data_IF_087401570673
#
_entry.id   IF_087401570673
#
_cell.length_a   1.000
_cell.length_b   1.000
_cell.length_c   1.000
_cell.angle_alpha   90.00
_cell.angle_beta   90.00
_cell.angle_gamma   90.00
#
_symmetry.space_group_name_H-M   'P 1'
#
loop_
_entity.id
_entity.type
_entity.pdbx_description
1 polymer ?
#
# COMPACT_ATOMS: atom_id res chain seq x y z
N UNK A 1 41.22 29.19 -68.60
CA UNK A 1 41.75 28.13 -67.49
C UNK A 1 40.72 28.52 -66.57
N UNK A 2 39.74 27.47 -66.14
CA UNK A 2 38.43 27.33 -65.43
C UNK A 2 38.59 26.98 -64.46
N UNK A 3 38.45 27.42 -63.21
CA UNK A 3 38.07 27.51 -61.42
C UNK A 3 37.27 26.91 -61.37
N UNK A 4 36.78 25.62 -61.22
CA UNK A 4 35.40 25.09 -60.65
C UNK A 4 35.30 24.80 -58.98
N UNK A 5 34.31 25.86 -58.65
CA UNK A 5 34.07 25.97 -57.32
C UNK A 5 32.91 24.75 -56.70
N UNK A 6 33.83 23.50 -56.16
CA UNK A 6 32.45 23.19 -55.63
C UNK A 6 31.90 23.54 -54.12
N UNK A 7 30.63 23.89 -54.55
CA UNK A 7 29.89 24.17 -53.32
C UNK A 7 29.10 22.51 -52.37
N UNK A 8 29.80 22.85 -51.15
CA UNK A 8 29.53 21.57 -50.22
C UNK A 8 27.95 22.29 -49.64
N UNK A 9 27.23 21.46 -49.76
CA UNK A 9 25.84 21.83 -49.18
C UNK A 9 25.32 20.83 -47.55
N UNK A 10 25.75 21.40 -46.81
CA UNK A 10 25.30 20.40 -45.29
C UNK A 10 24.32 20.32 -45.06
N UNK A 11 23.68 19.40 -45.59
CA UNK A 11 22.20 18.89 -45.01
C UNK A 11 21.97 18.62 -43.38
N UNK A 12 21.66 19.43 -42.88
CA UNK A 12 21.06 19.36 -41.69
C UNK A 12 19.78 18.30 -41.80
N UNK A 13 20.79 17.26 -40.65
CA UNK A 13 19.78 15.68 -40.54
C UNK A 13 18.66 16.41 -38.82
N UNK A 14 17.43 17.03 -39.59
CA UNK A 14 16.32 16.94 -38.38
C UNK A 14 16.29 16.05 -37.79
N UNK A 15 16.77 15.44 -36.61
CA UNK A 15 16.20 14.39 -35.62
C UNK A 15 14.83 14.73 -35.28
N UNK A 16 13.90 14.23 -36.00
CA UNK A 16 13.02 13.52 -34.86
C UNK A 16 12.69 13.25 -33.92
N UNK A 17 12.76 13.94 -32.60
CA UNK A 17 12.05 13.00 -31.42
C UNK A 17 11.24 12.47 -31.38
N UNK A 18 11.32 10.95 -31.53
CA UNK A 18 9.94 10.68 -31.56
C UNK A 18 9.49 10.67 -29.46
N UNK A 19 8.29 10.92 -29.56
CA UNK A 19 7.70 10.88 -28.33
C UNK A 19 7.92 9.73 -27.94
N UNK A 20 8.86 9.53 -26.75
CA UNK A 20 8.87 8.26 -26.38
C UNK A 20 7.23 7.97 -25.66
N UNK A 21 6.70 6.89 -25.57
CA UNK A 21 5.76 6.42 -25.23
C UNK A 21 6.33 6.68 -23.76
N UNK A 22 4.79 6.93 -23.27
CA UNK A 22 5.39 7.24 -21.79
C UNK A 22 5.09 6.23 -21.39
N UNK A 23 5.93 5.46 -20.21
CA UNK A 23 5.93 3.80 -19.55
C UNK A 23 4.64 4.14 -19.17
N UNK A 24 3.41 3.29 -18.94
CA UNK A 24 2.56 3.22 -18.85
C UNK A 24 2.95 2.77 -16.79
N UNK A 25 2.27 4.18 -16.07
CA UNK A 25 2.34 3.92 -14.31
C UNK A 25 0.94 3.16 -14.05
N UNK A 26 1.43 2.16 -12.97
CA UNK A 26 0.20 1.38 -12.62
C UNK A 26 0.01 1.52 -11.13
N UNK A 27 -1.03 1.62 -11.01
CA UNK A 27 -1.55 1.09 -9.91
C UNK A 27 -2.28 0.06 -9.48
N UNK A 28 -2.72 -1.14 -8.94
CA UNK A 28 -3.47 -2.02 -8.52
C UNK A 28 -4.46 -1.54 -7.05
N UNK A 29 -5.44 -2.33 -7.27
CA UNK A 29 -6.77 -1.89 -6.35
C UNK A 29 -7.31 -3.12 -6.29
N UNK A 30 -7.61 -3.66 -5.05
CA UNK A 30 -7.79 -4.99 -4.20
C UNK A 30 -9.58 -4.63 -4.24
N UNK A 31 -10.25 -4.90 -4.73
CA UNK A 31 -11.97 -4.59 -4.05
C UNK A 31 -12.95 -6.03 -3.95
N UNK A 32 -12.90 -5.55 -2.61
CA UNK A 32 -14.38 -6.35 -1.70
C UNK A 32 -15.43 -6.03 -1.84
N UNK A 33 -16.38 -7.09 -1.94
CA UNK A 33 -17.71 -6.82 -2.45
C UNK A 33 -18.82 -7.66 -1.83
N UNK A 34 -18.29 -8.27 -0.31
CA UNK A 34 -18.88 -8.87 0.72
C UNK A 34 -18.92 -8.45 2.29
N UNK A 35 -18.13 -7.42 2.34
CA UNK A 35 -18.44 -7.13 3.90
C UNK A 35 -18.59 -5.50 3.80
N UNK A 36 -19.55 -5.53 4.74
CA UNK A 36 -19.87 -4.16 4.86
C UNK A 36 -21.24 -4.38 6.45
N UNK A 37 -21.45 -3.10 7.19
CA UNK A 37 -21.38 -2.77 8.19
C UNK A 37 -22.92 -2.67 8.41
N UNK A 38 -23.50 -3.02 9.78
CA UNK A 38 -24.88 -2.42 10.20
C UNK A 38 -25.00 -1.13 10.85
N UNK A 39 -26.16 -0.82 11.62
CA UNK A 39 -26.35 0.05 11.88
C UNK A 39 -25.51 -0.02 13.23
N UNK A 40 -25.43 -0.49 14.03
CA UNK A 40 -24.52 -0.83 15.19
C UNK A 40 -22.81 -0.92 15.11
N UNK A 41 -22.43 -0.41 13.62
CA UNK A 41 -21.50 -1.04 13.53
C UNK A 41 -20.31 -2.64 13.23
N UNK A 42 -21.36 -3.29 13.08
CA UNK A 42 -21.39 -4.54 13.42
C UNK A 42 -20.87 -4.90 11.81
N UNK A 43 -19.72 -6.00 11.47
CA UNK A 43 -19.53 -6.23 10.33
C UNK A 43 -20.84 -7.46 9.85
N UNK A 44 -20.79 -7.23 8.73
CA UNK A 44 -21.96 -8.40 8.17
C UNK A 44 -21.48 -8.56 6.77
N UNK A 45 -21.48 -9.93 6.64
CA UNK A 45 -20.83 -10.86 5.18
C UNK A 45 -21.64 -11.34 4.53
N UNK A 46 -21.15 -10.85 3.10
CA UNK A 46 -22.06 -11.34 2.05
C UNK A 46 -21.55 -12.86 1.74
N UNK A 47 -22.50 -13.35 0.18
CA UNK A 47 -21.89 -14.32 -0.80
C UNK A 47 -20.52 -14.11 -1.17
N UNK A 48 -19.37 -14.47 -1.28
CA UNK A 48 -18.23 -14.10 -2.17
C UNK A 48 -18.34 -14.31 -3.33
N UNK A 49 -17.49 -13.60 -4.16
CA UNK A 49 -18.06 -14.13 -5.55
C UNK A 49 -18.08 -13.51 -6.79
N UNK A 50 -17.65 -11.91 -6.40
CA UNK A 50 -18.06 -11.11 -7.32
C UNK A 50 -16.44 -9.45 -6.98
N UNK A 51 -15.87 -10.34 -5.89
CA UNK A 51 -14.05 -9.60 -5.94
C UNK A 51 -13.21 -9.62 -6.70
N UNK A 52 -12.76 -8.29 -7.07
CA UNK A 52 -11.75 -8.03 -8.02
C UNK A 52 -10.49 -7.76 -8.17
N UNK A 53 -10.05 -7.65 -9.11
CA UNK A 53 -8.35 -6.84 -8.69
C UNK A 53 -8.30 -6.00 -9.74
N UNK A 54 -8.24 -4.14 -9.85
CA UNK A 54 -8.50 -3.75 -10.82
C UNK A 54 -6.78 -3.44 -10.88
N UNK A 55 -6.75 -3.41 -12.31
CA UNK A 55 -5.29 -3.10 -12.77
C UNK A 55 -5.36 -1.53 -13.62
N UNK A 56 -5.18 -0.20 -13.11
CA UNK A 56 -5.33 0.81 -12.89
C UNK A 56 -4.31 1.77 -14.27
N UNK A 57 -4.29 2.75 -14.76
CA UNK A 57 -3.36 3.56 -15.91
C UNK A 57 -3.42 4.42 -14.72
N UNK A 58 -2.09 5.21 -13.90
CA UNK A 58 -2.32 6.44 -13.45
C UNK A 58 -1.36 7.22 -14.44
N UNK A 59 -0.56 6.77 -15.32
CA UNK A 59 0.35 7.71 -15.81
C UNK A 59 0.52 8.15 -16.78
N UNK A 60 -1.01 7.68 -17.92
CA UNK A 60 -1.27 8.57 -19.11
C UNK A 60 -1.90 9.64 -18.57
N UNK A 61 -2.11 9.71 -17.76
CA UNK A 61 -3.19 11.16 -17.57
C UNK A 61 -3.53 10.65 -15.70
N UNK A 62 -2.72 11.36 -15.05
CA UNK A 62 -2.78 11.29 -13.78
C UNK A 62 -4.16 11.85 -13.51
N UNK A 63 -4.59 12.99 -13.64
CA UNK A 63 -5.43 13.94 -13.08
C UNK A 63 -6.84 12.76 -13.25
N UNK A 64 -6.45 11.76 -14.24
CA UNK A 64 -8.12 10.95 -14.98
C UNK A 64 -7.56 9.62 -15.07
N UNK A 65 -7.01 8.97 -13.48
CA UNK A 65 -6.89 7.42 -14.30
C UNK A 65 -8.08 6.66 -14.44
N UNK A 66 -7.38 5.42 -15.07
CA UNK A 66 -8.42 4.49 -16.13
C UNK A 66 -8.02 3.05 -15.73
N UNK A 67 -9.38 2.19 -15.54
CA UNK A 67 -9.08 0.71 -15.45
C UNK A 67 -8.64 0.27 -16.96
N UNK A 68 -7.81 -0.55 -16.84
CA UNK A 68 -6.99 -1.10 -18.05
C UNK A 68 -7.53 -2.41 -18.07
N UNK A 69 -7.74 -3.14 -16.83
CA UNK A 69 -8.90 -4.21 -16.80
C UNK A 69 -9.05 -4.66 -15.28
N UNK A 70 -9.71 -5.53 -15.24
CA UNK A 70 -10.65 -5.91 -13.93
C UNK A 70 -10.33 -7.34 -13.77
N UNK A 71 -9.44 -8.49 -12.86
CA UNK A 71 -9.11 -9.53 -12.80
C UNK A 71 -9.91 -10.33 -11.48
N UNK A 72 -11.23 -10.99 -12.10
CA UNK A 72 -11.93 -11.78 -10.75
C UNK A 72 -11.10 -12.56 -9.98
N UNK A 73 -10.58 -11.78 -8.79
CA UNK A 73 -9.75 -12.28 -7.67
C UNK A 73 -10.28 -12.44 -6.45
N UNK A 74 -10.17 -13.10 -5.82
CA UNK A 74 -10.94 -12.92 -4.13
C UNK A 74 -10.08 -11.67 -3.60
N UNK A 75 -10.60 -10.71 -2.58
CA UNK A 75 -9.70 -10.04 -1.75
C UNK A 75 -10.73 -9.56 -0.62
N UNK A 76 -10.07 -9.12 0.47
CA UNK A 76 -10.16 -9.00 1.62
C UNK A 76 -10.22 -7.56 2.41
N UNK A 77 -11.21 -6.84 3.04
CA UNK A 77 -10.59 -5.65 3.47
C UNK A 77 -9.90 -5.96 5.29
N UNK A 78 -10.34 -7.44 5.46
CA UNK A 78 -9.06 -7.92 6.38
C UNK A 78 -7.79 -7.96 6.93
N UNK A 79 -7.30 -6.42 7.38
CA UNK A 79 -5.64 -6.86 6.70
C UNK A 79 -5.30 -5.04 6.73
N UNK A 80 -4.45 -4.72 7.01
CA UNK A 80 -4.14 -3.43 6.38
C UNK A 80 -4.23 -3.33 4.92
N UNK A 81 -4.18 -2.28 3.99
CA UNK A 81 -4.55 -1.60 2.74
C UNK A 81 -3.02 -2.20 1.86
N UNK A 82 -2.15 -2.56 2.35
CA UNK A 82 -1.16 -3.02 1.92
C UNK A 82 -1.24 -4.84 1.20
N UNK A 83 -1.96 -5.44 1.08
CA UNK A 83 -2.07 -6.86 1.03
C UNK A 83 -1.42 -6.76 -0.83
N UNK A 84 -1.35 -6.28 -1.21
CA UNK A 84 -0.74 -6.42 -2.71
C UNK A 84 0.53 -5.81 -2.92
N UNK A 85 1.44 -5.99 -4.23
CA UNK A 85 2.44 -5.14 -4.36
C UNK A 85 2.58 -5.25 -5.94
N UNK A 86 3.42 -4.71 -6.45
CA UNK A 86 3.87 -4.34 -7.71
C UNK A 86 5.41 -4.01 -7.99
N UNK A 87 6.02 -4.98 -8.52
CA UNK A 87 7.06 -5.13 -9.13
C UNK A 87 7.99 -4.29 -9.28
N UNK A 88 9.20 -3.24 -9.24
CA UNK A 88 9.71 -1.98 -9.75
C UNK A 88 9.50 -1.86 -11.24
N UNK A 89 9.70 -2.96 -12.03
CA UNK A 89 9.89 -2.95 -13.34
C UNK A 89 8.46 -2.66 -14.24
N UNK A 90 7.29 -3.21 -13.54
CA UNK A 90 5.94 -3.15 -13.51
C UNK A 90 5.70 -4.13 -14.32
N UNK A 91 6.49 -5.75 -14.41
CA UNK A 91 5.88 -6.39 -15.10
C UNK A 91 5.46 -7.86 -14.30
N UNK A 92 5.56 -7.63 -12.50
CA UNK A 92 4.36 -8.67 -12.17
C UNK A 92 3.83 -7.43 -11.01
N UNK A 93 2.22 -7.90 -10.89
CA UNK A 93 1.76 -7.78 -9.47
C UNK A 93 1.76 -9.29 -8.65
N UNK A 94 2.00 -8.78 -7.06
CA UNK A 94 1.46 -10.04 -6.40
C UNK A 94 0.43 -9.35 -5.60
N UNK A 95 -0.58 -10.26 -5.10
CA UNK A 95 -1.65 -10.15 -4.09
C UNK A 95 -2.03 -10.85 -3.20
N UNK A 96 -1.87 -10.88 -2.25
CA UNK A 96 -2.54 -12.12 -1.41
C UNK A 96 -3.74 -12.25 -0.85
N UNK A 97 -4.18 -13.51 -0.95
CA UNK A 97 -5.70 -13.70 -0.33
C UNK A 97 -5.38 -14.28 1.29
N UNK A 98 -5.68 -13.46 2.03
CA UNK A 98 -5.44 -12.91 3.49
C UNK A 98 -6.83 -13.95 4.30
N UNK A 99 -8.23 -14.06 3.43
CA UNK A 99 -9.69 -14.89 4.17
C UNK A 99 -9.68 -15.43 2.88
N UNK A 100 -10.22 -16.42 3.12
CA UNK A 100 -11.61 -17.55 2.74
C UNK A 100 -12.65 -17.39 3.19
N UNK A 101 -13.73 -17.60 2.72
CA UNK A 101 -15.16 -17.68 2.94
C UNK A 101 -15.73 -18.78 3.06
N UNK A 102 -15.79 -19.23 4.14
CA UNK A 102 -16.57 -20.50 4.91
C UNK A 102 -18.60 -20.68 5.10
N UNK A 103 -19.08 -21.58 4.14
CA UNK A 103 -20.50 -21.15 4.20
C UNK A 103 -20.74 -21.90 5.70
N UNK A 104 -21.21 -21.67 6.34
CA UNK A 104 -21.80 -22.55 8.12
C UNK A 104 -23.70 -21.96 8.02
N UNK A 105 -24.14 -23.01 7.42
CA UNK A 105 -25.73 -23.07 7.63
C UNK A 105 -26.23 -21.99 6.38
N UNK A 106 -27.10 -20.98 6.64
CA UNK A 106 -27.56 -19.79 6.26
C UNK A 106 -25.86 -18.24 6.07
N UNK A 107 -25.25 -18.98 7.01
CA UNK A 107 -24.11 -17.41 7.38
C UNK A 107 -22.72 -18.19 6.41
N UNK A 108 -22.00 -16.83 6.06
CA UNK A 108 -20.94 -17.01 5.58
C UNK A 108 -19.87 -16.22 6.83
N UNK A 109 -18.59 -17.02 6.95
CA UNK A 109 -17.81 -16.75 8.19
C UNK A 109 -16.07 -16.45 6.96
N UNK A 110 -15.49 -15.50 7.45
CA UNK A 110 -13.75 -15.28 7.22
C UNK A 110 -13.34 -16.22 8.24
N UNK A 111 -11.97 -17.37 7.26
CA UNK A 111 -11.12 -17.95 7.48
C UNK A 111 -10.13 -17.75 6.70
N UNK A 112 -9.29 -17.70 7.79
CA UNK A 112 -7.89 -17.56 6.83
C UNK A 112 -7.07 -18.63 5.81
N UNK A 113 -6.73 -17.80 4.51
CA UNK A 113 -6.41 -18.42 3.45
C UNK A 113 -4.78 -18.20 3.65
N UNK A 114 -3.89 -19.30 2.58
CA UNK A 114 -2.82 -19.07 3.00
C UNK A 114 -1.95 -18.73 1.23
N UNK A 115 -2.53 -17.92 0.38
CA UNK A 115 -2.35 -18.06 -0.91
C UNK A 115 -1.87 -16.28 -1.33
N UNK A 116 -0.92 -16.13 -2.14
CA UNK A 116 -0.19 -15.04 -3.05
C UNK A 116 -0.50 -15.56 -4.73
N UNK A 117 -1.56 -15.13 -5.24
CA UNK A 117 -1.45 -14.80 -6.71
C UNK A 117 -0.90 -13.86 -7.44
N UNK A 118 0.24 -14.17 -8.22
CA UNK A 118 0.89 -13.73 -9.54
C UNK A 118 0.27 -13.32 -10.35
N UNK A 119 0.39 -12.09 -10.51
CA UNK A 119 -0.27 -11.73 -12.11
C UNK A 119 1.26 -10.75 -13.48
N UNK A 120 0.68 -11.28 -13.99
CA UNK A 120 1.42 -11.32 -15.58
C UNK A 120 0.71 -9.59 -15.92
N UNK A 121 1.52 -8.34 -15.51
CA UNK A 121 1.14 -6.92 -15.89
C UNK A 121 1.77 -6.88 -17.83
N UNK A 122 2.03 -7.42 -18.34
CA UNK A 122 3.16 -7.40 -19.93
C UNK A 122 1.85 -8.65 -20.43
N UNK A 123 1.11 -9.40 -19.79
CA UNK A 123 0.07 -10.40 -21.12
C UNK A 123 -1.21 -8.79 -21.39
N UNK A 124 -1.79 -9.19 -22.37
CA UNK A 124 -2.63 -8.47 -23.05
C UNK A 124 -4.09 -8.78 -23.05
N UNK A 125 -5.27 -9.26 -22.65
CA UNK A 125 -5.03 -8.51 -20.93
C UNK A 125 -3.67 -8.77 -19.91
N UNK A 126 -3.55 -8.04 -18.88
CA UNK A 126 -3.06 -8.76 -17.24
C UNK A 126 -3.57 -9.77 -16.90
N UNK A 127 -3.14 -10.75 -16.60
CA UNK A 127 -3.34 -12.28 -16.39
C UNK A 127 -3.01 -12.80 -15.09
N UNK A 128 -3.54 -13.69 -14.02
CA UNK A 128 -3.27 -14.31 -12.90
C UNK A 128 -2.44 -15.78 -13.54
N UNK A 129 -0.82 -15.89 -13.50
CA UNK A 129 -0.35 -17.16 -14.26
C UNK A 129 -0.10 -17.59 -12.78
N UNK A 130 0.12 -17.55 -11.87
CA UNK A 130 0.38 -18.98 -10.82
C UNK A 130 0.10 -18.25 -9.52
N UNK A 131 0.12 -19.21 -8.73
CA UNK A 131 -0.82 -19.21 -7.32
C UNK A 131 0.87 -19.61 -6.06
N UNK A 132 0.81 -19.17 -5.50
CA UNK A 132 2.20 -19.81 -4.32
C UNK A 132 1.30 -19.43 -2.88
N UNK A 133 1.88 -20.78 -2.51
CA UNK A 133 1.24 -20.77 -0.79
C UNK A 133 2.48 -20.43 0.35
N UNK A 134 1.76 -19.96 1.13
CA UNK A 134 2.27 -19.06 1.84
C UNK A 134 2.17 -19.29 3.46
N UNK A 135 2.46 -18.45 4.71
CA UNK A 135 2.03 -18.84 5.58
C UNK A 135 0.35 -18.21 5.71
N UNK A 136 -0.16 -18.96 7.07
CA UNK A 136 -1.62 -18.62 7.14
C UNK A 136 -2.34 -16.77 7.56
N UNK A 137 -2.80 -16.07 6.81
CA UNK A 137 -3.49 -15.16 6.42
C UNK A 137 -2.63 -13.94 6.06
N UNK A 138 -1.95 -14.40 5.06
CA UNK A 138 -1.07 -13.27 4.34
C UNK A 138 -2.24 -12.06 4.10
N UNK A 139 -1.33 -11.07 4.85
CA UNK A 139 -1.42 -9.61 4.88
C UNK A 139 -0.86 -8.36 4.26
N UNK A 140 -0.25 -7.56 4.77
CA UNK A 140 0.87 -6.53 4.20
C UNK A 140 1.87 -7.29 3.47
N UNK A 141 2.58 -7.10 2.70
CA UNK A 141 3.98 -7.12 2.19
C UNK A 141 4.35 -5.71 1.23
N UNK A 142 5.76 -6.28 1.31
CA UNK A 142 6.78 -5.39 0.42
C UNK A 142 7.45 -6.15 -0.71
N UNK A 143 8.04 -5.45 -1.74
CA UNK A 143 8.91 -6.09 -2.85
C UNK A 143 10.16 -4.99 -2.69
N UNK A 144 11.56 -5.60 -2.60
CA UNK A 144 12.62 -5.14 -2.70
C UNK A 144 12.93 -3.62 -3.96
N UNK A 145 13.45 -2.80 -4.04
CA UNK A 145 13.81 -2.41 -5.15
C UNK A 145 14.28 -3.04 -6.18
N UNK A 146 15.32 -4.20 -5.70
CA UNK A 146 15.68 -4.80 -7.21
C UNK A 146 14.77 -5.83 -7.75
N UNK A 147 13.57 -5.84 -7.29
CA UNK A 147 12.87 -6.61 -7.62
C UNK A 147 12.86 -7.92 -7.46
N UNK A 148 13.59 -8.96 -6.94
CA UNK A 148 14.08 -9.48 -6.60
C UNK A 148 13.82 -10.80 -5.74
N UNK A 149 12.99 -9.94 -4.14
CA UNK A 149 12.72 -10.40 -3.01
C UNK A 149 11.35 -9.53 -2.47
N UNK A 150 10.39 -10.61 -2.47
CA UNK A 150 9.14 -9.86 -1.79
C UNK A 150 8.86 -10.82 0.08
N UNK A 151 8.30 -9.93 0.40
CA UNK A 151 8.64 -10.51 2.08
C UNK A 151 6.50 -10.03 2.76
N UNK A 152 5.81 -11.08 3.12
CA UNK A 152 4.88 -10.87 3.38
C UNK A 152 4.38 -11.19 4.90
N UNK A 153 3.84 -10.54 5.83
CA UNK A 153 3.26 -10.51 7.13
C UNK A 153 2.22 -11.50 7.45
N UNK A 154 2.67 -12.63 7.53
CA UNK A 154 1.60 -13.51 7.93
C UNK A 154 0.57 -13.90 9.38
N UNK A 155 -0.47 -13.03 9.27
CA UNK A 155 -1.29 -12.37 10.94
C UNK A 155 -1.80 -13.40 11.68
N UNK A 156 -2.38 -14.68 10.98
CA UNK A 156 -2.55 -16.22 11.56
C UNK A 156 -1.38 -16.62 12.26
N UNK A 157 -0.30 -16.86 11.23
CA UNK A 157 0.66 -17.68 11.00
C UNK A 157 1.82 -17.10 11.62
N UNK A 158 1.82 -16.08 12.36
CA UNK A 158 2.99 -15.10 13.19
C UNK A 158 4.13 -15.40 12.52
N UNK A 159 4.50 -14.86 11.57
CA UNK A 159 5.38 -15.28 10.28
C UNK A 159 5.49 -14.12 9.29
N UNK A 160 6.71 -14.09 8.50
CA UNK A 160 7.11 -13.47 7.75
C UNK A 160 7.38 -14.55 6.43
N UNK A 161 6.65 -14.76 5.35
CA UNK A 161 6.93 -15.44 4.40
C UNK A 161 8.23 -14.66 3.54
N UNK A 162 8.91 -15.65 3.09
CA UNK A 162 10.34 -14.88 1.91
C UNK A 162 9.80 -15.63 0.57
N UNK A 163 9.27 -14.61 -0.43
CA UNK A 163 9.43 -15.51 -1.70
C UNK A 163 10.40 -14.09 -2.78
N UNK A 164 11.40 -15.50 -3.32
CA UNK A 164 11.78 -14.96 -4.58
C UNK A 164 11.35 -14.88 -5.71
N UNK A 165 12.05 -13.75 -6.57
CA UNK A 165 11.00 -13.57 -7.94
C UNK A 165 12.27 -13.42 -8.95
N UNK A 166 12.35 -14.14 -9.86
CA UNK A 166 13.17 -14.36 -11.02
C UNK A 166 12.28 -14.49 -12.33
N UNK A 167 12.50 -13.03 -13.31
CA UNK A 167 11.43 -12.52 -14.35
C UNK A 167 9.75 -12.72 -13.89
N UNK A 168 9.11 -14.04 -14.36
CA UNK A 168 7.79 -13.85 -14.16
C UNK A 168 7.79 -15.43 -13.10
N UNK A 169 8.74 -15.84 -12.85
CA UNK A 169 8.59 -17.43 -11.40
C UNK A 169 8.83 -16.36 -9.95
N UNK A 170 7.83 -17.07 -9.31
CA UNK A 170 7.52 -16.57 -7.70
C UNK A 170 7.85 -17.67 -6.85
N UNK A 171 8.79 -18.01 -6.43
CA UNK A 171 8.46 -19.14 -5.01
C UNK A 171 9.15 -18.64 -3.73
N UNK A 172 7.95 -19.13 -2.41
CA UNK A 172 8.14 -19.29 -1.53
C UNK A 172 9.73 -20.25 -1.06
N UNK A 173 10.71 -19.03 -0.62
CA UNK A 173 11.80 -20.09 -0.43
C UNK A 173 11.64 -20.18 1.55
N UNK A 174 11.28 -19.64 2.13
CA UNK A 174 11.14 -19.63 4.03
C UNK A 174 10.23 -18.67 4.73
N UNK A 175 10.09 -18.99 5.93
CA UNK A 175 9.28 -18.28 7.01
C UNK A 175 10.03 -17.89 7.96
N UNK A 176 9.89 -16.48 8.24
CA UNK A 176 10.65 -16.29 9.70
C UNK A 176 9.51 -16.21 10.32
N UNK A 177 9.82 -17.22 11.56
CA UNK A 177 9.31 -17.00 12.94
C UNK A 177 9.15 -15.69 13.95
N UNK A 178 8.09 -14.87 13.96
CA UNK A 178 7.88 -13.41 14.05
C UNK A 178 7.67 -13.57 15.93
N UNK A 179 7.04 -14.47 16.43
CA UNK A 179 6.81 -15.06 18.10
C UNK A 179 5.51 -14.03 18.36
N UNK A 180 5.12 -13.80 17.46
CA UNK A 180 3.40 -12.80 17.33
C UNK A 180 3.11 -12.28 16.11
N UNK A 181 1.73 -11.54 16.01
CA UNK A 181 1.18 -11.67 14.87
C UNK A 181 1.89 -10.29 14.33
N UNK A 182 1.76 -10.19 12.70
CA UNK A 182 2.29 -9.57 11.82
C UNK A 182 1.52 -8.95 11.47
N UNK A 183 1.48 -7.83 10.99
CA UNK A 183 -0.17 -7.01 10.23
C UNK A 183 0.84 -6.49 8.46
N UNK A 184 2.22 -5.85 8.71
CA UNK A 184 2.26 -5.19 7.58
C UNK A 184 3.82 -5.40 8.12
N UNK A 185 4.86 -5.42 6.91
CA UNK A 185 6.15 -5.03 6.24
C UNK A 185 6.72 -4.22 5.73
N UNK A 186 7.92 -3.45 5.88
CA UNK A 186 8.52 -2.57 4.73
C UNK A 186 10.27 -3.21 4.78
N UNK A 187 10.86 -2.94 3.53
CA UNK A 187 12.05 -3.07 2.99
C UNK A 187 12.97 -1.73 3.04
N UNK A 188 13.96 -1.39 3.93
CA UNK A 188 14.59 -0.26 3.11
C UNK A 188 14.94 -0.57 2.20
N UNK A 189 15.23 0.78 1.52
CA UNK A 189 15.68 1.11 0.04
C UNK A 189 17.12 0.17 -0.36
N UNK A 190 18.24 0.27 0.65
CA UNK A 190 19.30 -0.47 0.70
C UNK A 190 19.04 -2.12 0.16
N UNK A 191 17.59 -2.61 0.56
CA UNK A 191 17.75 -3.65 0.51
C UNK A 191 18.17 -4.97 2.12
N UNK A 192 18.77 -4.04 2.89
CA UNK A 192 19.76 -4.95 3.70
C UNK A 192 18.89 -5.30 5.06
N UNK A 193 17.68 -4.41 5.54
CA UNK A 193 16.71 -4.21 6.52
C UNK A 193 15.51 -4.86 6.05
N UNK A 194 14.09 -4.99 7.28
CA UNK A 194 13.05 -5.14 7.08
C UNK A 194 12.19 -4.47 8.79
N UNK A 195 11.43 -3.83 8.30
CA UNK A 195 10.30 -3.84 9.67
C UNK A 195 9.25 -4.52 9.11
N UNK A 196 8.77 -4.91 10.57
CA UNK A 196 7.33 -5.77 10.80
C UNK A 196 6.93 -5.27 11.51
N UNK A 197 5.48 -4.90 10.97
CA UNK A 197 4.65 -4.43 12.55
C UNK A 197 3.88 -5.65 13.25
N UNK A 198 4.20 -5.39 14.61
CA UNK A 198 3.93 -6.45 15.72
C UNK A 198 2.23 -5.73 16.10
N UNK A 199 1.68 -5.69 15.61
CA UNK A 199 0.52 -4.57 16.03
C UNK A 199 -0.04 -5.02 17.17
N UNK A 200 -0.58 -5.99 17.89
CA UNK A 200 -1.52 -6.63 19.17
C UNK A 200 -0.07 -6.46 19.89
N UNK A 201 1.15 -6.51 20.06
CA UNK A 201 2.21 -5.85 21.03
C UNK A 201 2.66 -4.48 20.83
N UNK A 202 2.43 -3.80 20.11
CA UNK A 202 2.19 -2.13 20.00
C UNK A 202 3.80 -1.81 19.63
N UNK A 203 4.50 -2.78 19.05
CA UNK A 203 5.98 -2.18 18.24
C UNK A 203 5.96 -3.07 17.03
N UNK A 204 6.78 -2.56 16.40
CA UNK A 204 7.67 -3.15 15.36
C UNK A 204 9.01 -4.08 15.60
N UNK A 205 9.39 -4.75 14.75
CA UNK A 205 10.16 -5.59 14.60
C UNK A 205 11.58 -5.43 13.54
N UNK A 206 12.65 -5.21 13.92
CA UNK A 206 13.96 -5.29 13.05
C UNK A 206 14.32 -6.74 12.40
N UNK A 207 14.62 -6.84 10.93
CA UNK A 207 14.44 -8.26 10.52
C UNK A 207 16.01 -7.63 9.58
N UNK A 208 17.23 -8.51 9.54
CA UNK A 208 17.98 -8.58 8.77
C UNK A 208 17.92 -9.22 7.31
N UNK A 209 18.42 -8.43 6.48
CA UNK A 209 18.38 -9.43 4.95
C UNK A 209 19.78 -9.44 4.21
N UNK A 210 19.88 -10.80 4.14
CA UNK A 210 21.19 -10.95 3.11
C UNK A 210 20.88 -11.40 1.98
N UNK A 211 19.87 -11.42 0.72
CA UNK A 211 19.70 -12.00 -0.40
C UNK A 211 18.36 -12.43 0.13
N UNK A 212 18.35 -13.91 0.06
CA UNK A 212 16.88 -14.43 0.48
C UNK A 212 16.96 -14.58 1.92
N UNK A 213 18.27 -14.54 2.39
CA UNK A 213 18.44 -14.93 3.71
C UNK A 213 17.92 -13.85 4.58
N UNK A 214 16.74 -14.06 4.95
CA UNK A 214 15.82 -13.26 6.31
C UNK A 214 16.14 -13.81 7.56
N UNK A 215 16.59 -12.84 8.44
CA UNK A 215 16.31 -13.52 10.06
C UNK A 215 15.86 -12.28 10.61
N UNK A 216 15.26 -12.74 12.08
CA UNK A 216 14.67 -11.77 13.23
C UNK A 216 15.19 -12.34 14.15
N UNK A 217 16.25 -11.51 14.99
CA UNK A 217 16.95 -11.43 16.02
C UNK A 217 16.29 -11.27 17.71
N UNK A 218 15.12 -11.08 17.40
CA UNK A 218 14.26 -10.25 18.57
C UNK A 218 14.38 -8.98 19.19
N UNK A 219 14.70 -8.12 17.86
CA UNK A 219 15.15 -6.93 18.29
C UNK A 219 13.81 -5.60 18.10
N UNK A 220 13.33 -5.44 18.64
CA UNK A 220 11.54 -4.61 18.55
C UNK A 220 11.62 -3.41 19.35
N UNK A 221 10.94 -2.51 18.86
CA UNK A 221 11.03 -0.88 18.66
C UNK A 221 9.63 -1.30 19.16
N UNK A 222 9.12 -0.49 20.59
CA UNK A 222 7.86 0.48 21.26
C UNK A 222 7.57 1.28 20.36
N UNK A 223 6.28 1.25 20.00
CA UNK A 223 5.73 2.47 18.74
C UNK A 223 4.37 2.69 19.91
N UNK A 224 3.63 3.44 19.01
CA UNK A 224 2.11 3.72 19.42
C UNK A 224 1.01 2.45 19.58
N UNK A 225 -0.06 2.70 19.62
CA UNK A 225 -0.93 1.61 20.29
C UNK A 225 -1.58 1.07 18.50
N UNK A 226 -1.44 -0.42 18.69
CA UNK A 226 -1.69 -0.90 17.92
C UNK A 226 -1.31 -0.60 16.21
N UNK A 227 -0.04 -0.41 15.49
CA UNK A 227 0.94 -0.32 14.82
C UNK A 227 0.02 -1.29 13.88
N UNK A 228 -0.54 -1.27 12.54
CA UNK A 228 -1.10 -1.47 11.63
C UNK A 228 -0.21 -1.53 10.80
N UNK A 229 -0.29 -0.19 9.69
CA UNK A 229 0.87 -0.08 8.63
C UNK A 229 2.83 0.26 9.30
N UNK A 230 3.58 0.22 8.10
CA UNK A 230 5.10 1.10 8.34
C UNK A 230 5.24 0.65 7.10
N UNK A 231 5.33 2.34 6.72
CA UNK A 231 6.32 2.91 5.74
C UNK A 231 7.83 3.10 6.44
N UNK A 232 8.92 3.12 5.12
CA UNK A 232 10.13 4.05 5.53
C UNK A 232 10.32 4.96 4.43
N UNK A 233 11.06 5.69 4.17
CA UNK A 233 11.17 7.16 3.64
C UNK A 233 12.22 6.57 2.51
N UNK A 234 11.73 7.53 1.58
CA UNK A 234 13.22 6.76 0.13
C UNK A 234 14.56 6.85 0.49
N UNK A 235 15.04 7.52 1.28
CA UNK A 235 16.93 7.96 1.93
C UNK A 235 16.73 6.63 3.01
N UNK A 236 15.83 6.09 3.37
CA UNK A 236 15.91 4.71 4.61
C UNK A 236 16.44 5.33 5.81
N UNK A 237 16.07 6.79 6.09
CA UNK A 237 16.24 7.47 7.37
C UNK A 237 15.36 7.06 8.26
N UNK A 238 14.41 7.21 7.76
CA UNK A 238 13.28 7.09 8.61
C UNK A 238 12.23 5.98 8.26
N UNK A 239 11.84 5.32 9.27
CA UNK A 239 9.94 4.37 9.29
C UNK A 239 9.31 5.16 10.01
N UNK A 240 7.96 5.15 9.25
CA UNK A 240 6.84 5.64 9.97
C UNK A 240 5.99 4.66 10.39
N UNK A 241 5.01 4.33 11.45
CA UNK A 241 4.18 3.66 11.83
C UNK A 241 2.54 4.25 11.67
N UNK A 242 1.71 3.63 11.11
CA UNK A 242 0.45 4.15 11.39
C UNK A 242 -0.14 3.41 12.46
N UNK A 243 -0.28 4.33 14.18
CA UNK A 243 -0.91 3.83 15.56
C UNK A 243 -2.22 3.39 15.38
N UNK A 244 -2.74 2.42 15.14
CA UNK A 244 -4.68 2.86 14.85
C UNK A 244 -5.23 2.82 16.29
N UNK A 245 -4.64 2.68 17.16
CA UNK A 245 -5.29 2.87 18.59
C UNK A 245 -6.19 1.65 18.95
N UNK A 246 -7.80 1.71 18.09
CA UNK A 246 -8.86 0.64 18.59
C UNK A 246 -8.72 -0.60 17.99
N UNK A 247 -7.40 -1.26 17.59
CA UNK A 247 -7.63 -2.79 17.24
C UNK A 247 -8.59 -2.36 15.51
N UNK A 248 -8.13 -1.55 14.80
CA UNK A 248 -8.40 -1.41 13.28
C UNK A 248 -10.62 -0.75 13.37
N UNK A 249 -10.71 -0.36 14.70
CA UNK A 249 -11.97 0.77 14.39
C UNK A 249 -11.57 2.05 14.47
N UNK A 250 -12.47 2.98 14.92
CA UNK A 250 -12.75 4.40 15.20
C UNK A 250 -13.38 3.96 16.41
N UNK A 251 -12.60 4.99 17.86
CA UNK A 251 -13.34 5.23 19.13
C UNK A 251 -13.71 6.94 19.41
N UNK A 252 -13.70 7.39 18.52
CA UNK A 252 -13.41 9.00 18.65
C UNK A 252 -12.56 9.53 19.28
N UNK A 253 -11.20 8.55 20.04
CA UNK A 253 -9.85 9.24 20.37
C UNK A 253 -8.91 9.71 19.50
N UNK A 254 -7.61 9.98 19.72
CA UNK A 254 -6.85 10.99 18.82
C UNK A 254 -5.56 9.92 19.02
N UNK A 255 -5.20 9.30 18.00
CA UNK A 255 -4.18 8.43 17.65
C UNK A 255 -2.77 8.98 16.85
N UNK A 256 -1.79 8.11 16.95
CA UNK A 256 -0.15 8.74 16.41
C UNK A 256 -0.13 8.11 14.84
N UNK A 257 0.66 8.59 14.62
CA UNK A 257 1.92 8.33 13.60
C UNK A 257 3.23 8.45 14.28
N UNK A 258 4.08 6.70 15.07
CA UNK A 258 5.49 6.76 15.22
C UNK A 258 6.37 7.64 14.06
N UNK A 259 7.49 8.04 14.66
CA UNK A 259 8.95 8.12 13.78
C UNK A 259 10.14 7.87 14.24
N UNK A 260 10.21 6.58 13.73
CA UNK A 260 11.57 5.58 14.11
C UNK A 260 12.79 6.31 13.56
N UNK A 261 13.66 6.50 13.93
CA UNK A 261 14.83 6.90 13.46
C UNK A 261 15.94 5.42 13.13
N UNK A 262 16.03 5.36 11.89
CA UNK A 262 16.51 4.12 11.48
C UNK A 262 18.16 4.24 11.70
N UNK A 263 18.70 5.44 11.58
CA UNK A 263 20.54 5.39 11.55
C UNK A 263 20.84 5.06 12.81
N UNK A 264 19.87 5.83 13.86
CA UNK A 264 20.32 5.64 15.41
C UNK A 264 20.95 4.23 15.56
N UNK A 265 21.47 4.35 16.68
CA UNK A 265 22.64 2.82 16.99
C UNK A 265 22.23 2.31 18.46
N UNK A 266 21.03 1.90 19.04
CA UNK A 266 20.08 1.09 18.17
C UNK A 266 18.78 2.09 17.91
N UNK A 267 18.55 1.50 16.37
CA UNK A 267 17.07 2.16 16.19
C UNK A 267 16.02 2.45 16.96
N UNK A 268 15.48 3.81 16.88
CA UNK A 268 14.64 4.05 17.58
C UNK A 268 13.43 4.74 17.55
N UNK A 269 12.27 5.04 18.31
CA UNK A 269 11.03 5.91 18.04
C UNK A 269 12.15 7.51 18.65
N UNK A 270 11.52 8.40 17.74
CA UNK A 270 12.43 9.95 18.30
C UNK A 270 11.04 10.71 18.13
N UNK A 271 9.40 10.65 17.66
CA UNK A 271 8.45 11.44 18.14
C UNK A 271 7.71 10.66 17.70
N UNK A 272 6.17 11.17 18.00
CA UNK A 272 4.30 10.71 17.99
C UNK A 272 3.92 12.02 17.64
N UNK A 273 3.56 11.33 16.34
CA UNK A 273 2.56 12.81 15.70
C UNK A 273 1.18 12.83 15.82
N UNK A 274 0.64 13.34 16.64
CA UNK A 274 -1.00 13.06 16.61
C UNK A 274 -1.38 13.24 15.49
N UNK A 275 -2.38 12.41 14.89
CA UNK A 275 -3.09 12.51 13.72
C UNK A 275 -4.74 12.65 13.77
N UNK A 276 -5.06 11.55 14.47
CA UNK A 276 -6.64 12.12 14.37
C UNK A 276 -6.98 10.68 14.64
N UNK A 277 -8.54 9.90 14.76
CA UNK A 277 -9.03 8.68 15.25
C UNK A 277 -9.21 7.94 13.77
N UNK A 278 -7.89 6.86 14.47
CA UNK A 278 -7.99 5.40 13.50
C UNK A 278 -7.15 5.51 12.29
N UNK A 279 -5.73 5.86 12.48
CA UNK A 279 -4.36 5.63 11.56
C UNK A 279 -4.68 4.68 10.58
N UNK A 280 -5.29 4.14 9.71
CA UNK A 280 -4.92 2.26 9.16
C UNK A 280 -3.72 2.59 7.72
N UNK A 281 -4.08 3.32 6.96
CA UNK A 281 -2.95 3.27 5.52
C UNK A 281 -2.45 4.49 5.74
N UNK A 282 -1.06 4.51 5.37
CA UNK A 282 -0.10 5.02 5.31
C UNK A 282 0.86 4.91 4.26
N UNK A 283 1.32 6.28 3.58
CA UNK A 283 1.83 6.40 2.46
C UNK A 283 3.23 7.57 2.41
N UNK A 284 4.30 7.09 2.10
CA UNK A 284 5.37 8.47 2.02
C UNK A 284 5.58 8.47 0.61
N UNK A 285 5.62 10.08 0.11
CA UNK A 285 5.71 10.65 -1.21
C UNK A 285 7.29 10.29 -1.59
N UNK A 286 7.63 9.96 -3.23
CA UNK A 286 8.65 8.97 -3.97
C UNK A 286 10.22 10.54 -3.58
N UNK A 287 9.28 11.84 -3.31
CA UNK A 287 10.38 13.10 -3.25
C UNK A 287 10.92 12.82 -1.50
N UNK A 288 10.50 11.69 -0.73
CA UNK A 288 10.27 11.82 1.33
C UNK A 288 10.11 12.74 1.58
N UNK A 289 9.61 13.85 1.10
CA UNK A 289 9.11 15.43 1.33
C UNK A 289 7.87 15.31 2.44
N UNK A 290 7.00 14.31 1.91
CA UNK A 290 5.58 14.27 2.95
C UNK A 290 5.50 12.58 2.86
N UNK A 291 4.02 11.98 3.97
CA UNK A 291 3.95 11.35 4.60
C UNK A 291 2.58 11.95 4.74
N UNK A 292 1.04 10.73 4.33
CA UNK A 292 0.05 10.71 4.46
C UNK A 292 -0.18 9.52 5.66
N UNK A 293 -0.95 9.76 6.32
CA UNK A 293 -1.94 8.85 7.30
C UNK A 293 -3.36 8.96 6.74
N UNK A 294 -4.26 7.63 6.33
CA UNK A 294 -5.43 7.68 6.51
C UNK A 294 -6.38 7.30 7.11
N UNK A 295 -7.12 7.90 7.79
CA UNK A 295 -8.09 8.10 9.11
C UNK A 295 -9.72 7.48 8.39
N UNK A 296 -9.84 6.51 9.01
CA UNK A 296 -10.84 5.94 9.38
C UNK A 296 -11.80 7.25 9.64
N UNK A 297 -11.51 8.12 10.82
CA UNK A 297 -12.61 9.18 11.35
C UNK A 297 -14.19 9.13 11.53
N UNK A 298 -14.08 7.67 12.24
CA UNK A 298 -15.43 7.49 12.41
C UNK A 298 -15.97 7.26 11.22
N UNK A 299 -16.07 6.94 10.16
CA UNK A 299 -16.92 6.17 8.61
C UNK A 299 -17.20 5.37 8.33
N UNK A 300 -16.39 4.57 8.94
CA UNK A 300 -17.38 3.17 8.71
C UNK A 300 -17.26 1.99 10.17
N UNK A 301 -17.84 0.74 10.19
CA UNK A 301 -17.54 0.13 11.39
C UNK A 301 -17.93 0.86 12.86
N UNK A 302 -18.57 1.19 13.04
CA UNK A 302 -19.17 2.39 14.29
C UNK A 302 -20.82 2.33 14.46
N UNK A 303 -21.26 2.52 15.41
CA UNK A 303 -22.61 2.68 15.32
C UNK A 303 -23.23 4.33 14.95
N UNK A 304 -24.06 4.03 14.24
CA UNK A 304 -24.29 5.78 13.29
C UNK A 304 -24.84 6.49 14.65
N UNK A 305 -25.11 6.45 15.66
CA UNK A 305 -25.31 7.43 16.32
C UNK A 305 -24.43 7.89 17.24
N UNK A 306 -23.06 6.91 17.07
CA UNK A 306 -22.21 7.36 17.69
C UNK A 306 -21.76 8.73 17.57
N UNK A 307 -20.99 9.54 18.84
CA UNK A 307 -20.95 10.56 19.23
C UNK A 307 -19.56 11.40 17.57
N UNK A 308 -18.83 10.29 17.57
CA UNK A 308 -18.02 11.01 16.77
C UNK A 308 -18.17 9.78 15.42
N UNK A 309 -19.40 9.71 15.38
CA UNK A 309 -19.68 8.86 14.06
C UNK A 309 -19.85 9.91 12.55
N UNK A 310 -19.08 10.10 11.56
CA UNK A 310 -18.93 10.75 10.21
C UNK A 310 -19.21 9.56 9.19
N UNK A 311 -19.59 10.87 7.71
CA UNK A 311 -19.79 10.43 6.85
C UNK A 311 -18.59 9.92 6.04
N UNK A 312 -17.29 10.91 6.55
CA UNK A 312 -15.90 10.30 5.37
C UNK A 312 -15.09 10.70 6.41
N UNK A 313 -14.07 9.82 6.15
CA UNK A 313 -12.80 10.10 6.44
C UNK A 313 -12.02 10.72 6.30
N UNK A 314 -10.51 10.98 6.53
CA UNK A 314 -9.54 12.15 6.18
C UNK A 314 -8.11 11.44 5.97
N UNK A 315 -7.41 12.55 4.93
CA UNK A 315 -6.09 12.23 4.78
C UNK A 315 -5.34 13.05 5.50
N UNK A 316 -4.47 12.64 6.55
CA UNK A 316 -3.52 14.05 7.19
C UNK A 316 -2.13 13.91 6.52
N UNK A 317 -1.83 14.85 6.12
CA UNK A 317 -0.60 15.13 5.68
C UNK A 317 0.37 15.84 6.72
N UNK A 318 1.29 14.77 6.53
CA UNK A 318 2.77 14.71 7.04
C UNK A 318 4.07 15.48 6.50
N UNK A 319 4.39 16.97 6.99
CA UNK A 319 5.99 17.50 6.24
C UNK A 319 6.76 16.81 6.65
N UNK A 320 8.19 16.28 6.27
CA UNK A 320 9.23 15.53 6.56
C UNK A 320 10.56 16.80 5.92
N UNK A 321 11.28 16.82 7.36
CA UNK A 321 12.27 18.06 7.02
C UNK A 321 13.95 17.23 7.66
N UNK A 322 14.17 16.57 7.57
CA UNK A 322 14.88 15.48 8.07
C UNK A 322 14.72 14.74 8.87
N UNK A 323 14.80 14.82 10.25
CA UNK A 323 14.41 14.05 11.04
C UNK A 323 13.30 14.53 11.52
N UNK A 324 12.37 15.43 11.57
CA UNK A 324 11.48 16.29 12.20
C UNK A 324 10.34 15.93 11.42
N UNK A 325 8.74 15.05 11.69
CA UNK A 325 7.87 15.04 11.00
C UNK A 325 7.14 16.01 11.69
N UNK A 326 6.15 16.70 11.29
CA UNK A 326 4.99 17.21 11.46
C UNK A 326 3.78 17.50 10.76
N UNK A 327 2.70 17.64 11.44
CA UNK A 327 1.35 17.89 10.62
C UNK A 327 1.22 19.17 9.69
N UNK A 328 1.33 18.76 8.30
CA UNK A 328 1.15 20.19 7.74
C UNK A 328 -0.74 20.49 7.21
N UNK A 329 -1.31 19.52 7.37
CA UNK A 329 -2.70 20.12 6.88
C UNK A 329 -3.86 18.96 6.70
N UNK A 330 -4.78 18.75 6.21
CA UNK A 330 -5.63 17.62 6.47
C UNK A 330 -6.50 18.14 5.42
N UNK A 331 -7.13 16.52 4.28
CA UNK A 331 -8.30 16.97 3.46
C UNK A 331 -8.91 15.99 3.56
N UNK A 332 -10.38 15.84 3.51
CA UNK A 332 -11.64 15.32 3.43
C UNK A 332 -11.68 14.03 2.43
N UNK A 333 -11.71 13.07 2.60
CA UNK A 333 -12.35 12.04 1.40
C UNK A 333 -14.05 11.37 1.32
N UNK A 334 -13.86 9.89 0.46
CA UNK A 334 -14.74 9.25 1.22
C UNK A 334 -14.78 8.43 2.19
N UNK A 335 -15.34 7.67 2.56
CA UNK A 335 -15.96 6.91 3.92
C UNK A 335 -15.22 5.53 3.24
N UNK A 336 -14.54 5.69 5.01
CA UNK A 336 -13.75 4.40 5.28
C UNK A 336 -13.06 4.06 4.30
N UNK A 337 -11.94 5.41 3.90
CA UNK A 337 -10.66 5.04 3.14
C UNK A 337 -9.91 4.06 3.66
N UNK A 338 -9.13 3.62 2.89
CA UNK A 338 -8.11 2.67 2.81
C UNK A 338 -6.78 2.91 2.71
N UNK A 339 -6.85 2.25 1.20
CA UNK A 339 -5.17 2.39 0.51
C UNK A 339 -4.75 4.10 0.21
N UNK A 340 -3.43 4.03 -0.19
CA UNK A 340 -2.83 5.39 -0.92
C UNK A 340 -1.69 4.94 -1.81
N UNK A 341 -2.24 5.55 -2.56
CA UNK A 341 -0.89 5.56 -3.82
C UNK A 341 -0.50 7.32 -4.32
N UNK A 342 1.07 7.76 -4.25
CA UNK A 342 1.38 8.90 -5.07
C UNK A 342 1.74 8.08 -5.88
N UNK A 343 1.57 9.41 -7.30
CA UNK A 343 1.63 9.10 -8.69
C UNK A 343 3.72 8.96 -8.48
N UNK A 344 4.63 8.18 -9.45
CA UNK A 344 5.98 8.45 -9.29
C UNK A 344 6.29 9.76 -9.32
N UNK A 345 6.04 11.08 -9.67
CA UNK A 345 6.10 12.58 -9.73
C UNK A 345 6.04 12.67 -8.65
N UNK A 346 5.20 12.51 -7.62
CA UNK A 346 4.52 12.87 -6.28
C UNK A 346 3.88 14.08 -6.30
N UNK A 347 3.48 14.02 -7.71
CA UNK A 347 2.27 15.27 -8.04
C UNK A 347 0.69 15.14 -7.70
N UNK A 348 0.13 13.73 -7.79
CA UNK A 348 -0.68 13.09 -7.37
C UNK A 348 -0.59 12.40 -6.13
N UNK A 349 -1.84 11.94 -5.63
CA UNK A 349 -2.44 10.99 -4.52
C UNK A 349 -3.37 10.48 -5.04
N UNK A 350 -3.93 9.24 -4.79
CA UNK A 350 -4.98 8.24 -5.14
C UNK A 350 -5.21 7.90 -3.70
N UNK A 351 -7.19 7.96 -3.31
CA UNK A 351 -7.17 7.27 -1.90
C UNK A 351 -8.64 6.49 -2.45
N UNK A 352 -8.04 5.37 -2.13
CA UNK A 352 -9.10 3.92 -1.82
C UNK A 352 -10.72 4.37 -1.22
N UNK A 353 -12.02 4.77 -1.40
CA UNK A 353 -12.86 4.46 -0.30
C UNK A 353 -13.90 3.56 -0.30
N UNK A 354 -13.92 3.12 0.61
CA UNK A 354 -14.09 1.83 0.36
C UNK A 354 -16.11 1.77 0.21
N UNK A 355 -16.59 2.36 1.12
CA UNK A 355 -18.03 2.41 1.47
C UNK A 355 -18.45 3.15 -0.35
N UNK A 356 -18.11 4.22 -0.86
CA UNK A 356 -18.27 5.15 -1.70
C UNK A 356 -17.74 3.93 -3.10
N UNK A 357 -16.64 3.02 -3.40
CA UNK A 357 -16.59 2.13 -4.74
C UNK A 357 -16.04 2.75 -5.38
N UNK A 358 -14.99 3.86 -4.48
CA UNK A 358 -14.45 4.47 -5.75
C UNK A 358 -13.09 5.11 -5.08
N UNK A 359 -12.01 5.74 -5.85
CA UNK A 359 -10.88 6.30 -5.75
C UNK A 359 -10.80 7.68 -5.91
N UNK A 360 -10.97 8.91 -5.11
CA UNK A 360 -10.43 9.95 -4.61
C UNK A 360 -8.93 10.44 -5.25
N UNK A 361 -9.05 11.58 -6.19
CA UNK A 361 -7.80 11.85 -6.62
C UNK A 361 -7.27 12.79 -6.33
N UNK A 362 -6.21 13.32 -5.66
CA UNK A 362 -5.87 14.20 -5.13
C UNK A 362 -4.28 15.13 -5.33
N UNK A 363 -4.41 16.41 -5.37
CA UNK A 363 -3.18 17.54 -6.40
C UNK A 363 -2.33 17.08 -5.07
N UNK A 364 -1.55 17.03 -5.42
CA UNK A 364 0.48 17.65 -4.42
C UNK A 364 1.25 18.80 -4.89
N UNK A 365 1.46 19.48 -4.12
CA UNK A 365 2.20 20.83 -4.45
C UNK A 365 2.93 20.81 -3.17
N UNK A 366 4.56 20.17 -2.98
CA UNK A 366 5.05 20.47 -1.84
C UNK A 366 4.31 19.49 -0.78
N UNK A 367 4.23 20.23 0.41
CA UNK A 367 3.37 20.01 1.38
C UNK A 367 2.12 20.34 1.48
N UNK A 368 1.35 20.68 0.20
CA UNK A 368 -0.21 20.68 0.36
C UNK A 368 -0.48 19.58 -0.62
N UNK A 369 -1.35 19.36 -0.11
CA UNK A 369 -2.43 18.53 -0.85
C UNK A 369 -4.18 18.69 -0.66
N UNK A 370 -4.31 18.83 -1.84
CA UNK A 370 -5.95 19.35 -2.29
C UNK A 370 -6.64 18.24 -2.89
N UNK A 371 -7.86 18.35 -2.33
CA UNK A 371 -9.28 17.59 -3.65
C UNK A 371 -9.10 18.07 -4.90
N UNK A 372 -9.13 17.39 -6.12
CA UNK A 372 -9.14 17.40 -7.44
C UNK A 372 -11.04 17.94 -8.64
N UNK A 373 -11.42 17.37 -7.04
CA UNK A 373 -13.19 16.37 -7.25
C UNK A 373 -13.39 15.83 -8.30
N UNK A 374 -12.01 14.98 -8.49
CA UNK A 374 -11.76 13.98 -9.45
C UNK A 374 -11.77 12.73 -9.15
N UNK A 375 -12.67 11.61 -9.70
CA UNK A 375 -12.86 10.11 -8.28
C UNK A 375 -13.00 9.18 -10.00
N UNK A 376 -12.35 7.86 -9.70
CA UNK A 376 -12.34 7.34 -9.87
C UNK A 376 -13.18 6.09 -9.94
N UNK A 377 -14.74 6.07 -10.37
CA UNK A 377 -15.43 4.49 -10.37
C UNK A 377 -14.75 3.13 -10.22
N UNK A 378 -14.94 2.21 -9.42
CA UNK A 378 -14.57 1.01 -9.52
C UNK A 378 -15.55 -0.04 -9.22
N UNK A 379 -15.32 -1.12 -9.65
CA UNK A 379 -16.31 -2.36 -9.47
C UNK A 379 -16.62 -2.94 -8.04
N UNK A 380 -16.22 -2.78 -7.81
CA UNK A 380 -16.25 -3.16 -5.93
C UNK A 380 -15.76 -1.69 -5.12
N UNK A 381 -15.43 -2.30 -3.77
CA UNK A 381 -15.05 -1.85 -2.78
C UNK A 381 -13.76 -1.34 -2.24
N UNK A 382 -12.80 -0.46 -2.30
CA UNK A 382 -11.53 -0.51 -2.59
C UNK A 382 -11.13 -0.88 -1.26
N UNK A 383 -10.54 -2.18 -0.67
CA UNK A 383 -9.39 -2.60 0.09
C UNK A 383 -7.89 -2.49 0.81
N UNK A 384 -7.67 -2.21 -0.70
CA UNK A 384 -6.03 -1.90 -0.48
C UNK A 384 -5.67 -1.41 -1.86
N UNK A 385 -4.67 -0.67 -1.78
CA UNK A 385 -3.96 -0.51 -3.84
C UNK A 385 -2.63 -0.07 -2.92
N UNK A 386 -1.98 -0.31 -4.24
CA UNK A 386 -0.63 -0.01 -4.23
C UNK A 386 -0.27 0.35 -5.89
N UNK A 387 0.98 1.10 -6.00
CA UNK A 387 1.58 1.33 -7.06
C UNK A 387 2.67 0.76 -7.04
N UNK A 388 3.70 0.87 -8.34
CA UNK A 388 4.67 0.44 -8.01
C UNK A 388 6.12 1.55 -7.12
N UNK A 389 6.91 0.54 -6.69
CA UNK A 389 8.09 1.02 -6.21
C UNK A 389 9.04 2.27 -7.12
N UNK A 390 9.11 3.84 -6.65
CA UNK A 390 9.83 4.63 -7.96
C UNK A 390 11.33 3.82 -7.66
#
# INVERSE_FOLDING_TARGET
MDGMRFAWACGAAALLAVPGLASAELMIVGNDQKVTWDDAGKPVFGAPGEDTVSIVDIGSDPQSPKIVTNLELMNSIFGPPTNLAITPDETLALVTSAMDWVQEGDAWKAAPDNKVHVIDLEADPPAVIDTVEVGDQPSGMAINQAGDLALIANRAGNSISVLAISGKQVEHVGDVDMGGQVAAVAITPDGTRAIAAKFPEHKVSLLAIDGQNVTYDGQDIPVGLWPYNVAITPDGALALTADNGAMGASDGHVDTVSVIDLEADPPRVIDKVVVGDGPEGLAISPTGEIAVAILLNGSAAVPKDAWFANANGKVVVLAIDGKEVTKAGEVEVGGLPEGAVFSKDGSHLYIGNYTDSDVSVLAVEGTTVTGTGQTLQLPGQPASMRGSIP
#
